data_IF_753766203226
#
_entry.id   IF_753766203226
#
_cell.length_a   1.000
_cell.length_b   1.000
_cell.length_c   1.000
_cell.angle_alpha   90.00
_cell.angle_beta   90.00
_cell.angle_gamma   90.00
#
_symmetry.space_group_name_H-M   'P 1'
#
loop_
_entity.id
_entity.type
_entity.pdbx_description
1 polymer ?
#
# COMPACT_ATOMS: atom_id res chain seq x y z
N UNK A 1 18.63 11.75 -35.57
CA UNK A 1 17.66 12.63 -35.43
C UNK A 1 16.34 12.97 -34.92
N UNK A 2 16.78 13.93 -33.76
CA UNK A 2 15.82 13.98 -32.74
C UNK A 2 14.77 14.49 -32.94
N UNK A 3 13.13 14.36 -33.32
CA UNK A 3 12.15 14.58 -33.35
C UNK A 3 11.47 15.56 -32.28
N UNK A 4 11.33 16.93 -32.01
CA UNK A 4 10.65 17.59 -31.14
C UNK A 4 9.12 17.28 -31.29
N UNK A 5 8.50 16.78 -30.08
CA UNK A 5 7.19 16.97 -30.23
C UNK A 5 6.46 17.68 -29.63
N UNK A 6 5.83 18.02 -30.09
CA UNK A 6 5.01 19.81 -28.99
C UNK A 6 3.55 19.10 -28.70
N UNK A 7 2.99 19.11 -27.53
CA UNK A 7 1.76 19.00 -27.21
C UNK A 7 0.44 20.03 -27.15
N UNK A 8 -0.29 20.47 -28.10
CA UNK A 8 -0.95 21.23 -27.93
C UNK A 8 -2.54 20.63 -27.54
N UNK A 9 -3.17 21.74 -27.07
CA UNK A 9 -4.56 21.59 -26.08
C UNK A 9 -5.96 20.99 -27.52
N UNK A 10 -5.44 20.67 -28.90
CA UNK A 10 -6.17 20.52 -29.99
C UNK A 10 -5.51 19.16 -30.59
N UNK A 11 -4.63 18.83 -30.23
CA UNK A 11 -3.96 17.21 -30.75
C UNK A 11 -2.07 17.57 -31.07
N UNK A 12 -1.59 16.22 -31.16
CA UNK A 12 -0.02 15.98 -31.39
C UNK A 12 0.00 16.67 -33.00
N UNK A 13 0.83 17.71 -33.03
CA UNK A 13 1.83 18.23 -34.26
C UNK A 13 3.09 17.81 -34.44
N UNK A 14 3.67 16.63 -35.31
CA UNK A 14 4.74 15.97 -35.08
C UNK A 14 5.34 17.16 -36.94
N UNK A 15 6.41 18.06 -36.42
CA UNK A 15 6.58 18.33 -37.76
C UNK A 15 8.24 17.67 -37.58
N UNK A 16 8.51 17.74 -38.79
CA UNK A 16 9.44 16.87 -39.22
C UNK A 16 10.73 18.13 -39.90
N UNK A 17 12.10 18.52 -39.68
CA UNK A 17 12.47 19.24 -40.26
C UNK A 17 12.44 18.98 -42.01
N UNK A 18 12.54 20.21 -42.24
CA UNK A 18 12.97 20.18 -44.32
C UNK A 18 14.49 20.21 -44.30
N UNK A 19 14.07 19.04 -45.23
CA UNK A 19 15.16 18.16 -45.46
C UNK A 19 16.71 19.61 -46.35
N UNK A 20 17.66 19.65 -45.96
CA UNK A 20 18.45 20.56 -46.70
C UNK A 20 19.19 20.16 -47.95
N UNK A 21 18.87 21.21 -48.42
CA UNK A 21 19.37 21.71 -49.67
C UNK A 21 20.68 21.25 -50.51
N UNK A 22 20.96 19.63 -50.31
CA UNK A 22 22.30 19.16 -51.01
C UNK A 22 21.87 17.70 -51.15
N UNK A 23 21.31 17.18 -51.86
CA UNK A 23 21.63 15.96 -52.50
C UNK A 23 20.70 15.75 -54.08
N UNK A 24 21.12 16.39 -54.98
CA UNK A 24 20.84 15.70 -56.57
C UNK A 24 21.65 14.48 -56.52
N UNK A 25 20.41 12.93 -57.00
CA UNK A 25 20.61 12.29 -57.66
C UNK A 25 19.43 11.73 -57.72
N UNK A 26 18.62 11.52 -59.22
CA UNK A 26 17.68 11.16 -59.73
C UNK A 26 16.99 9.69 -58.93
N UNK A 27 15.59 9.45 -58.86
CA UNK A 27 15.04 8.58 -58.84
C UNK A 27 13.68 8.70 -59.52
N UNK A 28 13.10 7.57 -60.07
CA UNK A 28 12.11 8.01 -61.10
C UNK A 28 10.77 7.85 -60.60
N UNK A 29 10.18 9.40 -61.08
CA UNK A 29 8.35 9.19 -61.22
C UNK A 29 7.90 7.68 -61.17
N UNK A 30 7.57 7.29 -60.57
CA UNK A 30 5.96 6.77 -60.44
C UNK A 30 5.88 5.77 -59.31
N UNK A 31 5.19 5.52 -57.85
CA UNK A 31 4.86 3.98 -57.67
C UNK A 31 3.74 5.07 -56.18
N UNK A 32 2.99 4.80 -56.79
CA UNK A 32 1.46 4.62 -56.05
C UNK A 32 1.83 3.64 -54.62
N UNK A 33 2.61 3.98 -53.45
CA UNK A 33 2.60 3.64 -52.27
C UNK A 33 1.32 3.77 -51.50
N UNK A 34 -0.01 3.09 -51.34
CA UNK A 34 -0.85 2.65 -50.86
C UNK A 34 -0.05 2.33 -49.50
N UNK A 35 0.31 3.97 -48.70
CA UNK A 35 0.15 3.69 -46.67
C UNK A 35 -0.86 2.99 -46.28
N UNK A 36 -0.85 1.50 -46.13
CA UNK A 36 -1.46 1.40 -45.55
C UNK A 36 -1.82 2.16 -44.47
N UNK A 37 -2.75 2.39 -43.97
CA UNK A 37 -2.60 3.14 -43.27
C UNK A 37 -2.30 2.20 -41.28
N UNK A 38 -1.47 2.80 -40.86
CA UNK A 38 -0.88 2.02 -38.92
C UNK A 38 -1.50 3.03 -38.44
N UNK A 39 -3.04 3.34 -38.59
CA UNK A 39 -3.40 3.85 -36.84
C UNK A 39 -3.03 3.61 -35.86
N UNK A 40 -2.31 4.26 -35.22
CA UNK A 40 -1.75 3.74 -34.30
C UNK A 40 -2.93 4.63 -33.08
N UNK A 41 -3.94 3.96 -32.89
CA UNK A 41 -4.89 3.88 -31.58
C UNK A 41 -4.59 3.93 -30.53
N UNK A 42 -3.96 5.07 -30.11
CA UNK A 42 -3.63 4.94 -28.40
C UNK A 42 -4.69 4.71 -27.84
N UNK A 43 -5.05 3.71 -27.30
CA UNK A 43 -5.91 3.38 -25.64
C UNK A 43 -5.63 3.63 -24.66
N UNK A 44 -5.92 5.29 -24.38
CA UNK A 44 -6.59 5.36 -23.12
C UNK A 44 -7.32 4.82 -22.54
N UNK A 45 -6.37 4.31 -21.60
CA UNK A 45 -6.58 3.15 -20.31
C UNK A 45 -7.60 4.18 -19.58
N UNK A 46 -8.91 3.86 -19.97
CA UNK A 46 -10.13 4.15 -18.80
C UNK A 46 -10.78 3.60 -17.79
N UNK A 47 -9.87 3.00 -17.22
CA UNK A 47 -9.63 2.16 -16.03
C UNK A 47 -9.97 2.89 -14.88
N UNK A 48 -11.36 2.86 -14.27
CA UNK A 48 -11.58 3.62 -13.29
C UNK A 48 -11.71 2.81 -11.89
N UNK A 49 -10.94 2.90 -10.74
CA UNK A 49 -11.28 2.16 -9.67
C UNK A 49 -11.66 3.13 -8.32
N UNK A 50 -12.81 2.39 -7.75
CA UNK A 50 -13.75 3.40 -7.14
C UNK A 50 -13.51 2.43 -5.63
N UNK A 51 -13.25 3.00 -4.37
CA UNK A 51 -13.19 2.46 -3.31
C UNK A 51 -14.80 2.74 -1.88
N UNK A 52 -15.55 2.05 -2.00
CA UNK A 52 -16.35 2.51 -0.89
C UNK A 52 -15.83 1.41 0.32
N UNK A 53 -15.33 2.23 1.38
CA UNK A 53 -14.50 1.62 2.51
C UNK A 53 -14.57 2.93 4.05
N UNK A 54 -14.81 2.96 4.77
CA UNK A 54 -14.43 3.44 6.53
C UNK A 54 -12.85 4.39 6.05
N UNK A 55 -12.70 5.72 6.24
CA UNK A 55 -11.71 6.20 6.03
C UNK A 55 -10.56 5.61 7.07
N UNK A 56 -9.64 5.52 6.53
CA UNK A 56 -8.36 4.94 7.28
C UNK A 56 -8.25 3.52 7.28
N UNK A 57 -9.27 2.76 6.48
CA UNK A 57 -9.69 1.53 6.47
C UNK A 57 -8.28 0.71 6.19
N UNK A 58 -7.21 -0.53 6.51
CA UNK A 58 -6.65 -1.45 6.10
C UNK A 58 -6.64 -1.68 4.89
N UNK A 59 -7.77 -2.03 4.21
CA UNK A 59 -7.99 -2.48 3.05
C UNK A 59 -8.07 -1.63 1.75
N UNK A 60 -8.73 -0.21 2.01
CA UNK A 60 -8.60 0.33 0.79
C UNK A 60 -7.42 1.32 0.91
N UNK A 61 -6.60 1.10 2.33
CA UNK A 61 -5.43 1.86 2.37
C UNK A 61 -4.05 0.41 1.38
N UNK A 62 -4.35 -0.97 1.39
CA UNK A 62 -3.69 -1.38 0.58
C UNK A 62 -4.08 -1.32 -0.89
N UNK A 63 -5.52 -1.04 -1.39
CA UNK A 63 -6.23 -0.40 -2.98
C UNK A 63 -4.97 0.75 -2.96
N UNK A 64 -5.45 1.56 -2.09
CA UNK A 64 -4.66 2.78 -2.42
C UNK A 64 -3.27 2.90 -2.88
N UNK A 65 -2.19 2.16 -2.25
CA UNK A 65 -0.77 1.80 -2.40
C UNK A 65 -1.03 0.90 -3.66
N UNK A 66 -1.64 0.20 -3.89
CA UNK A 66 -1.38 -0.94 -5.27
C UNK A 66 -1.77 0.37 -6.44
N UNK A 67 -2.63 1.00 -5.90
CA UNK A 67 -2.19 2.03 -7.05
C UNK A 67 -1.24 3.23 -7.28
N UNK A 68 -0.99 3.59 -6.53
CA UNK A 68 0.17 4.69 -5.72
C UNK A 68 1.25 4.05 -6.74
N UNK A 69 2.15 2.77 -6.75
CA UNK A 69 2.95 1.66 -6.88
C UNK A 69 2.76 2.10 -8.77
N UNK A 70 2.03 2.28 -9.03
CA UNK A 70 1.61 2.35 -10.54
C UNK A 70 1.04 4.01 -11.33
N UNK A 71 1.48 5.13 -10.06
CA UNK A 71 0.56 6.11 -10.69
C UNK A 71 -0.62 6.31 -11.07
N UNK A 72 -1.25 5.23 -10.91
CA UNK A 72 -3.06 5.71 -10.66
C UNK A 72 -3.44 5.83 -9.44
N UNK A 73 -4.62 7.09 -9.83
CA UNK A 73 -5.57 7.18 -8.80
C UNK A 73 -6.65 6.59 -7.93
N UNK A 74 -7.03 6.21 -7.21
CA UNK A 74 -8.19 5.76 -6.29
C UNK A 74 -9.02 6.85 -6.08
N UNK A 75 -10.08 6.85 -6.40
CA UNK A 75 -11.64 7.20 -6.72
C UNK A 75 -12.17 6.87 -5.13
N UNK A 76 -12.17 8.07 -4.35
CA UNK A 76 -13.22 7.96 -2.74
C UNK A 76 -14.52 8.24 -3.11
N UNK A 77 -15.28 8.11 -3.71
CA UNK A 77 -16.68 9.31 -3.84
C UNK A 77 -17.34 9.11 -2.87
N UNK A 78 -17.35 10.43 -2.35
CA UNK A 78 -18.06 10.84 -0.97
C UNK A 78 -19.59 10.52 -0.13
N UNK A 79 -20.34 9.72 -1.32
CA UNK A 79 -21.76 9.66 -1.21
C UNK A 79 -21.81 8.18 -0.55
N UNK A 80 -20.88 7.25 -1.27
CA UNK A 80 -20.89 5.71 -1.00
C UNK A 80 -20.41 5.57 0.27
N UNK A 81 -21.29 5.18 1.33
CA UNK A 81 -20.66 4.63 2.96
C UNK A 81 -20.91 3.72 2.65
N UNK A 82 -19.93 2.45 2.40
CA UNK A 82 -20.38 1.18 2.62
C UNK A 82 -20.99 0.65 4.14
N UNK A 83 -21.76 -0.48 4.15
CA UNK A 83 -22.66 -0.89 5.17
C UNK A 83 -21.22 -1.45 6.36
N UNK A 84 -21.56 -1.23 7.31
CA UNK A 84 -20.82 -1.01 8.50
C UNK A 84 -19.68 -2.67 8.37
N UNK A 85 -18.62 -2.19 8.79
CA UNK A 85 -17.51 -3.46 8.51
C UNK A 85 -17.29 -4.13 6.67
N UNK A 86 -17.83 -3.35 5.98
CA UNK A 86 -17.84 -3.67 4.45
C UNK A 86 -16.79 -2.89 4.14
N UNK A 87 -16.06 -3.52 3.16
CA UNK A 87 -14.96 -2.93 2.20
C UNK A 87 -15.29 -3.33 0.87
N UNK A 88 -15.42 -2.67 -0.28
CA UNK A 88 -15.26 -3.28 -1.45
C UNK A 88 -14.90 -1.85 -2.31
N UNK A 89 -14.24 -2.76 -3.55
CA UNK A 89 -13.39 -2.19 -4.90
C UNK A 89 -14.66 -2.56 -5.68
N UNK A 90 -15.20 -1.32 -7.16
CA UNK A 90 -15.61 -1.53 -8.14
C UNK A 90 -14.60 -0.99 -9.27
N UNK A 91 -14.22 -1.83 -10.40
CA UNK A 91 -13.47 -1.49 -11.03
C UNK A 91 -14.29 -1.12 -12.32
N UNK A 92 -13.95 -0.01 -12.88
CA UNK A 92 -15.13 0.16 -14.51
C UNK A 92 -14.17 0.26 -15.54
N UNK A 93 -14.78 -0.57 -16.53
CA UNK A 93 -13.98 -0.70 -17.93
C UNK A 93 -14.80 -0.45 -19.16
N UNK A 94 -14.19 0.53 -20.04
CA UNK A 94 -15.19 0.68 -21.05
C UNK A 94 -15.85 -0.47 -21.34
N UNK A 95 -16.84 -0.97 -22.24
CA UNK A 95 -17.49 -1.72 -22.71
C UNK A 95 -17.37 -2.89 -21.68
N UNK A 96 -17.07 -2.87 -20.38
CA UNK A 96 -17.13 -4.23 -19.51
C UNK A 96 -18.21 -4.06 -18.32
N UNK A 97 -18.88 -5.38 -17.72
CA UNK A 97 -19.06 -5.38 -16.61
C UNK A 97 -18.44 -4.58 -15.45
N UNK A 98 -19.05 -3.94 -14.42
CA UNK A 98 -18.13 -3.32 -13.29
C UNK A 98 -17.75 -5.10 -12.48
N UNK A 99 -16.91 -4.99 -12.03
CA UNK A 99 -16.42 -6.34 -10.99
C UNK A 99 -16.36 -5.32 -10.00
N UNK A 100 -16.97 -6.10 -9.08
CA UNK A 100 -17.04 -5.42 -7.71
C UNK A 100 -16.15 -6.45 -6.88
N UNK A 101 -15.59 -6.50 -6.06
CA UNK A 101 -14.40 -7.00 -4.73
C UNK A 101 -14.84 -6.84 -3.41
N UNK A 102 -14.64 -7.75 -2.79
CA UNK A 102 -14.70 -8.12 -1.15
C UNK A 102 -13.02 -8.42 -0.56
N UNK A 103 -12.49 -9.01 -1.56
CA UNK A 103 -11.29 -9.81 -0.72
C UNK A 103 -10.37 -8.45 -0.92
N UNK A 104 -9.34 -8.14 -0.28
CA UNK A 104 -8.65 -7.30 -0.46
C UNK A 104 -7.42 -8.28 -0.71
N UNK A 105 -7.00 -9.17 -0.58
CA UNK A 105 -5.86 -9.76 -1.52
C UNK A 105 -6.48 -9.90 -3.25
N UNK A 106 -7.64 -10.21 -3.37
CA UNK A 106 -7.88 -10.10 -4.96
C UNK A 106 -8.14 -8.83 -5.08
N UNK A 107 -8.66 -7.78 -4.43
CA UNK A 107 -8.22 -6.13 -4.78
C UNK A 107 -6.69 -6.13 -5.65
N UNK A 108 -6.02 -6.36 -5.07
CA UNK A 108 -4.36 -6.22 -5.43
C UNK A 108 -3.84 -7.34 -6.52
N UNK A 109 -4.08 -8.61 -6.47
CA UNK A 109 -4.17 -8.95 -7.59
C UNK A 109 -4.98 -8.38 -8.83
N UNK A 110 -6.20 -8.27 -9.24
CA UNK A 110 -6.80 -7.59 -10.20
C UNK A 110 -5.91 -6.28 -10.18
N UNK A 111 -5.60 -5.37 -9.27
CA UNK A 111 -5.04 -4.11 -9.66
C UNK A 111 -3.50 -5.13 -10.67
N UNK A 112 -3.20 -5.62 -9.99
CA UNK A 112 -1.70 -6.34 -10.51
C UNK A 112 -2.11 -6.83 -12.15
N UNK A 113 -2.76 -7.58 -12.77
CA UNK A 113 -3.46 -8.01 -13.53
C UNK A 113 -3.73 -7.44 -14.97
N UNK A 114 -4.52 -5.95 -14.31
CA UNK A 114 -4.56 -4.67 -14.68
C UNK A 114 -3.64 -3.75 -15.40
N UNK A 115 -2.10 -4.37 -14.67
CA UNK A 115 -0.88 -3.82 -14.88
C UNK A 115 0.23 -4.45 -15.31
N UNK A 116 0.18 -5.56 -16.30
CA UNK A 116 1.81 -6.53 -16.69
C UNK A 116 2.66 -5.72 -16.47
N UNK A 117 2.76 -5.06 -17.17
CA UNK A 117 4.33 -3.76 -17.19
C UNK A 117 4.83 -3.41 -15.92
N UNK A 118 3.92 -3.58 -14.78
CA UNK A 118 4.37 -3.76 -13.42
C UNK A 118 3.70 -4.23 -12.49
N UNK A 119 4.86 -5.46 -12.78
CA UNK A 119 4.16 -6.70 -11.33
C UNK A 119 5.11 -6.32 -10.44
N UNK A 120 4.18 -6.57 -9.11
CA UNK A 120 4.60 -6.93 -7.58
C UNK A 120 4.72 -7.93 -7.20
N UNK A 121 4.22 -9.39 -8.11
CA UNK A 121 4.54 -10.10 -7.77
C UNK A 121 5.68 -10.50 -8.00
N UNK A 122 6.31 -11.89 -7.78
CA UNK A 122 7.88 -12.55 -8.38
C UNK A 122 7.33 -13.40 -9.15
N UNK A 123 7.90 -12.86 -10.30
CA UNK A 123 7.75 -14.23 -11.80
C UNK A 123 8.04 -15.17 -11.38
N UNK A 124 8.54 -16.37 -10.61
CA UNK A 124 8.67 -17.54 -10.12
C UNK A 124 7.38 -17.93 -9.58
N UNK A 125 6.78 -18.89 -10.20
CA UNK A 125 5.50 -19.13 -9.57
C UNK A 125 5.62 -20.38 -8.08
N UNK A 126 6.56 -20.85 -7.61
CA UNK A 126 7.12 -20.82 -6.14
C UNK A 126 7.53 -19.81 -5.24
N UNK A 127 8.01 -19.17 -5.32
CA UNK A 127 8.37 -17.50 -5.21
C UNK A 127 6.95 -17.08 -5.22
N UNK A 128 6.27 -16.70 -5.61
CA UNK A 128 5.17 -16.53 -5.91
C UNK A 128 3.99 -17.18 -5.18
N UNK A 129 4.06 -17.97 -4.62
CA UNK A 129 3.35 -19.10 -3.77
C UNK A 129 3.51 -18.83 -1.96
N UNK A 130 4.91 -18.63 -2.42
CA UNK A 130 5.52 -18.27 -0.57
C UNK A 130 5.43 -16.79 -0.72
N UNK A 131 4.95 -15.93 -1.67
CA UNK A 131 4.76 -14.38 -1.41
C UNK A 131 3.61 -14.51 -1.14
N UNK A 132 2.19 -15.00 -1.44
CA UNK A 132 1.04 -14.72 -1.17
C UNK A 132 0.69 -15.81 0.00
N UNK A 133 1.48 -16.54 0.38
CA UNK A 133 1.41 -17.48 2.19
C UNK A 133 1.80 -16.24 2.95
N UNK A 134 3.41 -15.61 2.96
CA UNK A 134 3.00 -14.15 3.20
C UNK A 134 2.59 -13.06 3.70
N UNK A 135 1.59 -12.56 2.68
CA UNK A 135 0.89 -11.50 2.47
C UNK A 135 -0.63 -12.45 3.49
N UNK A 136 -1.05 -13.37 3.15
CA UNK A 136 -2.03 -14.01 4.02
C UNK A 136 -1.80 -14.08 5.37
N UNK A 137 -0.54 -14.14 5.92
CA UNK A 137 -0.25 -14.00 7.33
C UNK A 137 -0.16 -12.78 7.74
N UNK A 138 0.57 -11.84 6.75
CA UNK A 138 -0.07 -9.98 7.21
C UNK A 138 -1.28 -10.24 7.15
N UNK A 139 -1.96 -10.64 6.79
CA UNK A 139 -3.54 -10.15 6.53
C UNK A 139 -4.23 -10.43 8.24
N UNK A 140 -3.76 -11.80 7.98
CA UNK A 140 -4.07 -12.90 9.80
C UNK A 140 -3.57 -11.88 10.88
N UNK A 141 -2.28 -11.23 10.67
CA UNK A 141 -1.83 -10.17 11.65
C UNK A 141 -2.46 -8.65 12.04
N UNK A 142 -3.25 -7.91 10.77
CA UNK A 142 -3.93 -7.56 10.56
C UNK A 142 -5.06 -7.18 11.43
N UNK A 143 -5.95 -8.93 11.16
CA UNK A 143 -6.88 -9.16 11.86
C UNK A 143 -6.80 -9.19 13.40
N UNK A 144 -5.83 -9.69 13.71
CA UNK A 144 -5.47 -10.13 15.20
C UNK A 144 -5.24 -8.37 15.72
N UNK A 145 -4.43 -7.42 15.27
CA UNK A 145 -4.03 -6.17 15.27
C UNK A 145 -5.79 -5.52 15.52
N UNK A 146 -6.52 -5.73 14.77
CA UNK A 146 -8.01 -4.93 15.08
C UNK A 146 -8.66 -5.34 16.51
N UNK A 147 -8.66 -6.65 16.56
CA UNK A 147 -9.25 -7.04 17.66
C UNK A 147 -8.67 -6.46 19.22
N UNK A 148 -7.22 -6.25 19.11
CA UNK A 148 -6.28 -5.53 20.27
C UNK A 148 -6.86 -4.36 20.19
N UNK A 149 -7.23 -3.57 19.04
CA UNK A 149 -7.65 -2.46 19.24
C UNK A 149 -9.06 -1.92 19.59
N UNK A 150 -9.84 -2.69 19.94
CA UNK A 150 -11.36 -3.22 19.79
C UNK A 150 -11.69 -3.87 21.37
N UNK A 151 -10.61 -4.47 21.90
CA UNK A 151 -10.86 -4.47 23.54
C UNK A 151 -11.04 -3.32 24.54
N UNK A 152 -12.43 -4.24 24.96
CA UNK A 152 -13.09 -2.56 25.97
C UNK A 152 -12.50 -3.30 27.74
N UNK A 153 -11.85 -4.32 27.50
CA UNK A 153 -11.70 -4.89 29.03
C UNK A 153 -10.44 -5.15 28.89
N UNK A 154 -9.77 -5.45 30.18
CA UNK A 154 -8.20 -6.17 29.76
C UNK A 154 -8.02 -7.45 29.60
N UNK A 155 -8.79 -8.37 29.87
CA UNK A 155 -9.17 -10.00 29.69
C UNK A 155 -8.69 -10.19 28.44
N UNK A 156 -9.89 -9.63 27.30
CA UNK A 156 -10.44 -9.86 26.35
C UNK A 156 -9.03 -9.00 25.70
N UNK A 157 -8.31 -7.93 25.83
CA UNK A 157 -7.15 -6.92 25.64
C UNK A 157 -6.08 -7.99 25.38
N UNK A 158 -5.63 -8.97 26.95
CA UNK A 158 -4.41 -9.69 26.81
C UNK A 158 -4.31 -11.14 25.96
N UNK A 159 -5.60 -11.40 25.81
CA UNK A 159 -6.13 -12.77 24.94
C UNK A 159 -5.75 -11.96 23.50
N UNK A 160 -6.28 -11.47 23.05
CA UNK A 160 -5.92 -10.20 21.62
C UNK A 160 -4.64 -10.16 21.85
N UNK A 161 -3.80 -9.67 22.54
CA UNK A 161 -2.59 -9.34 22.22
C UNK A 161 -1.47 -10.76 22.32
N UNK A 162 -2.29 -11.85 22.97
CA UNK A 162 -1.40 -13.08 22.65
C UNK A 162 -1.55 -13.71 21.52
N UNK A 163 -2.34 -13.52 21.11
CA UNK A 163 -2.42 -14.01 19.64
C UNK A 163 -2.19 -13.36 18.51
N UNK A 164 -2.00 -11.34 18.67
CA UNK A 164 -1.52 -11.21 18.17
C UNK A 164 0.40 -10.89 18.12
N UNK A 165 1.06 -11.44 19.02
CA UNK A 165 2.25 -11.54 19.37
C UNK A 165 2.52 -13.17 18.32
N UNK A 166 1.75 -14.24 18.66
CA UNK A 166 2.28 -15.34 18.36
C UNK A 166 2.59 -14.94 16.62
N UNK A 167 1.26 -14.50 15.71
CA UNK A 167 1.31 -13.95 14.70
C UNK A 167 2.64 -13.16 14.15
N UNK A 168 2.69 -12.30 15.04
CA UNK A 168 3.66 -11.39 14.46
C UNK A 168 5.37 -12.66 14.72
N UNK A 169 5.64 -12.90 15.68
CA UNK A 169 6.43 -13.54 15.94
C UNK A 169 7.07 -14.34 14.68
N UNK A 170 5.80 -15.55 13.89
CA UNK A 170 5.48 -16.06 13.05
C UNK A 170 6.32 -15.11 11.87
N UNK A 171 5.87 -14.29 11.61
CA UNK A 171 6.31 -13.06 10.51
C UNK A 171 7.72 -12.66 10.61
N UNK A 172 7.83 -12.34 12.21
CA UNK A 172 9.32 -11.96 11.91
C UNK A 172 10.32 -13.06 11.61
N UNK A 173 9.92 -14.29 11.80
CA UNK A 173 11.13 -15.19 11.70
C UNK A 173 10.70 -15.73 10.18
N UNK A 174 10.05 -15.30 9.48
CA UNK A 174 9.40 -16.06 7.95
C UNK A 174 9.98 -14.76 7.10
N UNK A 175 9.71 -13.63 7.50
CA UNK A 175 10.24 -12.57 6.29
C UNK A 175 11.57 -12.24 6.08
N UNK A 176 11.87 -12.13 4.70
CA UNK A 176 12.75 -12.25 3.87
C UNK A 176 13.36 -11.07 4.61
N UNK A 177 15.07 -11.16 4.46
CA UNK A 177 15.76 -10.10 5.06
C UNK A 177 15.03 -8.79 4.11
N UNK A 178 15.20 -7.54 4.60
CA UNK A 178 14.99 -6.44 3.62
C UNK A 178 16.01 -6.37 2.46
N UNK A 179 16.11 -6.49 1.63
CA UNK A 179 16.71 -6.06 -0.16
C UNK A 179 16.45 -5.23 0.05
N UNK A 180 17.03 -3.57 0.06
CA UNK A 180 17.17 -2.12 -0.29
C UNK A 180 17.64 -2.22 -1.94
N UNK A 181 17.99 -2.76 -2.45
CA UNK A 181 17.73 -3.09 -4.38
C UNK A 181 16.49 -3.95 -4.59
N UNK A 182 15.83 -4.37 -3.63
CA UNK A 182 14.25 -4.72 -4.35
C UNK A 182 13.38 -3.98 -4.74
N UNK A 183 12.68 -3.80 -5.50
CA UNK A 183 11.48 -2.83 -6.13
C UNK A 183 9.96 -3.11 -5.39
N UNK A 184 9.45 -2.23 -5.20
CA UNK A 184 8.35 -2.50 -3.94
C UNK A 184 7.25 -3.71 -4.22
N UNK A 185 7.06 -4.72 -3.59
CA UNK A 185 6.70 -5.68 -3.97
C UNK A 185 4.53 -6.02 -2.94
N UNK A 186 4.25 -7.08 -3.79
CA UNK A 186 2.50 -6.55 -3.62
C UNK A 186 2.59 -7.33 -1.49
N UNK A 187 3.84 -7.63 -1.29
CA UNK A 187 3.46 -8.41 -0.13
C UNK A 187 4.05 -6.91 1.09
N UNK A 188 4.70 -5.84 0.46
CA UNK A 188 5.28 -4.51 0.94
C UNK A 188 3.83 -3.67 1.23
N UNK A 189 2.89 -3.52 0.04
CA UNK A 189 1.43 -3.08 0.05
C UNK A 189 0.71 -3.59 1.44
N UNK A 190 1.04 -5.02 1.62
CA UNK A 190 0.17 -5.61 2.69
C UNK A 190 0.63 -5.26 3.96
N UNK A 191 1.70 -5.45 4.02
CA UNK A 191 2.39 -5.26 5.54
C UNK A 191 2.83 -4.10 6.28
N UNK A 192 2.61 -2.82 4.97
CA UNK A 192 2.46 -1.31 5.25
C UNK A 192 1.45 -0.71 6.45
N UNK A 193 0.30 -1.14 6.00
CA UNK A 193 -0.41 -0.57 6.73
C UNK A 193 -0.83 -1.59 8.66
N UNK A 194 -0.12 -2.82 8.11
CA UNK A 194 0.12 -3.24 9.53
C UNK A 194 0.90 -3.34 10.33
N UNK A 195 1.96 -2.66 9.83
CA UNK A 195 3.64 -2.39 10.62
C UNK A 195 3.59 -0.63 11.05
N UNK A 196 3.09 0.20 9.91
CA UNK A 196 2.47 1.42 10.79
C UNK A 196 1.41 1.38 11.99
N UNK A 197 0.13 0.22 11.50
CA UNK A 197 -0.18 0.65 12.86
C UNK A 197 0.75 0.65 14.23
N UNK A 198 1.12 -0.96 14.03
CA UNK A 198 2.55 -1.53 14.86
C UNK A 198 2.97 0.18 15.96
N UNK A 199 3.34 0.80 14.74
CA UNK A 199 4.59 1.88 15.23
C UNK A 199 3.82 3.18 15.95
N UNK A 200 2.78 3.16 15.31
CA UNK A 200 1.77 4.32 15.73
C UNK A 200 0.85 3.98 17.36
N UNK A 201 0.69 2.98 17.68
CA UNK A 201 0.50 2.56 19.09
C UNK A 201 1.90 2.02 19.74
N UNK A 202 2.46 2.03 19.18
CA UNK A 202 3.99 1.61 20.36
C UNK A 202 4.41 3.43 20.50
N UNK A 203 4.11 4.36 19.28
CA UNK A 203 4.57 5.54 19.99
C UNK A 203 3.22 6.69 20.49
N UNK A 204 2.22 6.11 20.19
CA UNK A 204 1.30 7.07 21.33
C UNK A 204 0.78 6.82 22.44
N UNK A 205 1.03 5.41 22.57
CA UNK A 205 0.16 4.70 24.18
C UNK A 205 1.56 4.17 24.72
N UNK A 206 2.79 3.82 23.98
CA UNK A 206 4.12 2.71 24.65
C UNK A 206 3.44 1.38 24.89
N UNK A 207 2.76 0.50 23.59
CA UNK A 207 2.37 -0.39 23.73
C UNK A 207 3.71 -1.95 23.14
N UNK A 208 4.67 -1.23 22.90
CA UNK A 208 6.09 -1.97 22.91
C UNK A 208 5.33 -3.00 22.13
N UNK A 209 4.54 -3.08 21.19
CA UNK A 209 4.12 -4.44 20.66
C UNK A 209 5.65 -4.84 19.52
N UNK A 210 6.41 -4.06 18.88
CA UNK A 210 7.35 -4.22 18.25
C UNK A 210 8.49 -4.77 18.77
N UNK A 211 8.73 -5.05 19.98
CA UNK A 211 9.71 -5.46 20.62
C UNK A 211 9.91 -6.88 20.59
N UNK A 212 10.80 -7.50 20.06
CA UNK A 212 11.73 -8.79 19.58
C UNK A 212 11.38 -8.75 17.75
N UNK A 213 10.82 -7.77 17.38
CA UNK A 213 10.28 -7.18 15.67
C UNK A 213 11.57 -6.96 14.77
N UNK A 214 12.46 -7.02 15.06
CA UNK A 214 13.70 -6.07 14.47
C UNK A 214 13.43 -6.23 13.03
N UNK A 215 13.47 -7.10 12.22
CA UNK A 215 12.88 -7.31 11.02
C UNK A 215 11.63 -6.51 10.42
N UNK A 216 10.81 -6.77 11.25
CA UNK A 216 9.24 -5.99 10.94
C UNK A 216 9.73 -4.69 11.26
N UNK A 217 10.17 -4.06 12.19
CA UNK A 217 10.47 -2.72 12.45
C UNK A 217 11.52 -2.09 11.30
N UNK A 218 12.56 -3.01 11.11
CA UNK A 218 13.56 -2.58 9.92
C UNK A 218 12.60 -2.24 8.82
N UNK A 219 11.88 -3.52 8.20
CA UNK A 219 10.79 -3.25 6.75
C UNK A 219 9.88 -2.20 6.86
N UNK A 220 9.40 -1.84 8.50
CA UNK A 220 8.48 -0.45 8.08
C UNK A 220 9.13 0.63 8.63
N UNK A 221 10.27 1.05 8.61
CA UNK A 221 11.33 1.82 8.49
C UNK A 221 11.25 2.31 6.83
N UNK A 222 11.63 1.30 6.54
CA UNK A 222 12.17 1.14 4.85
C UNK A 222 10.83 1.44 3.81
N UNK A 223 9.49 1.25 4.34
CA UNK A 223 8.08 1.34 3.27
C UNK A 223 7.43 2.84 3.56
N UNK A 224 7.94 3.36 5.05
CA UNK A 224 8.00 4.48 5.07
C UNK A 224 8.36 5.69 4.79
N UNK A 225 9.77 5.14 4.79
CA UNK A 225 10.60 6.11 3.70
C UNK A 225 10.22 6.61 2.19
N UNK A 226 9.31 5.51 1.87
CA UNK A 226 8.48 5.52 0.41
C UNK A 226 7.89 5.96 0.22
N UNK A 227 7.98 7.33 -1.23
CA UNK A 227 6.54 8.12 -0.95
C UNK A 227 5.82 7.93 -1.64
N UNK A 228 5.07 6.74 -2.04
CA UNK A 228 4.03 6.24 -2.57
C UNK A 228 2.89 5.60 -1.22
N UNK A 229 4.19 5.25 0.12
CA UNK A 229 3.58 4.74 1.36
C UNK A 229 3.82 6.31 2.16
N UNK A 230 4.40 7.25 2.45
CA UNK A 230 4.42 8.12 3.47
C UNK A 230 3.29 9.05 3.18
N UNK A 231 3.00 9.28 1.51
CA UNK A 231 1.79 10.02 1.69
C UNK A 231 0.70 9.82 1.85
N UNK A 232 0.29 8.23 1.93
CA UNK A 232 -0.98 7.54 2.52
C UNK A 232 -0.90 7.26 3.78
N UNK A 233 -0.13 6.81 4.69
CA UNK A 233 0.43 6.51 5.61
C UNK A 233 1.47 7.80 6.25
N UNK A 234 0.77 9.27 6.31
CA UNK A 234 1.36 10.13 7.22
C UNK A 234 0.79 10.55 8.65
N UNK A 235 1.30 11.68 9.39
CA UNK A 235 0.71 11.96 10.52
C UNK A 235 -0.90 12.22 10.57
N UNK A 236 -1.31 13.10 9.74
CA UNK A 236 -2.92 13.08 9.87
C UNK A 236 -3.56 11.68 9.46
N UNK A 237 -3.29 10.81 8.67
CA UNK A 237 -3.48 9.39 8.88
C UNK A 237 -3.41 8.98 10.32
N UNK A 238 -2.54 9.10 11.15
CA UNK A 238 -1.76 8.37 12.30
C UNK A 238 -2.56 8.93 13.08
N UNK A 239 -2.79 10.61 13.27
CA UNK A 239 -3.82 11.20 14.52
C UNK A 239 -5.60 10.57 13.81
N UNK A 240 -5.87 10.75 12.89
CA UNK A 240 -7.43 9.90 12.67
C UNK A 240 -6.74 8.96 13.29
N UNK A 241 -6.28 7.71 13.25
CA UNK A 241 -6.43 6.41 13.77
C UNK A 241 -6.25 6.68 15.33
N UNK A 242 -5.94 7.27 15.45
CA UNK A 242 -5.62 7.53 17.26
C UNK A 242 -6.94 7.69 17.56
N UNK A 243 -7.74 9.40 17.22
CA UNK A 243 -8.65 9.44 17.79
C UNK A 243 -9.86 8.58 17.65
N UNK A 244 -9.80 7.58 16.34
CA UNK A 244 -11.11 6.62 16.00
C UNK A 244 -10.63 5.39 17.63
N UNK A 245 -9.42 4.98 17.64
CA UNK A 245 -9.04 4.21 19.09
C UNK A 245 -9.38 4.82 20.38
N UNK A 246 -8.88 6.01 20.47
CA UNK A 246 -9.44 6.53 21.98
C UNK A 246 -10.71 6.97 21.85
N UNK A 247 -11.90 7.01 20.63
CA UNK A 247 -13.64 7.54 20.84
C UNK A 247 -13.66 6.28 21.18
N UNK A 248 -13.29 4.99 20.79
CA UNK A 248 -14.02 4.15 21.10
C UNK A 248 -13.52 3.51 22.33
N UNK A 249 -12.12 3.87 23.42
CA UNK A 249 -12.28 3.91 24.91
C UNK A 249 -11.75 2.38 24.55
N UNK A 250 -11.12 2.30 23.48
CA UNK A 250 -10.33 0.92 23.75
C UNK A 250 -8.77 0.66 24.84
N UNK A 251 -9.53 -0.83 25.68
CA UNK A 251 -8.18 -0.28 26.62
C UNK A 251 -6.37 -0.08 26.21
N UNK A 252 -6.07 -0.31 24.74
CA UNK A 252 -5.08 -0.24 24.64
C UNK A 252 -4.55 1.31 24.79
N UNK A 253 -5.75 2.36 24.64
CA UNK A 253 -5.41 4.04 24.62
C UNK A 253 -5.07 4.36 25.91
N UNK A 254 -5.66 3.40 26.87
CA UNK A 254 -5.41 3.52 28.26
C UNK A 254 -3.65 3.93 28.82
N UNK A 255 -3.31 4.46 29.15
CA UNK A 255 -2.14 4.70 29.85
C UNK A 255 -1.52 3.73 31.00
N UNK A 256 -2.60 3.13 31.58
CA UNK A 256 -2.60 2.85 32.69
C UNK A 256 -2.82 0.99 32.73
N UNK A 257 -2.96 0.57 32.16
CA UNK A 257 -2.73 -1.03 31.72
C UNK A 257 -1.82 -1.70 31.04
N UNK A 258 -0.33 -1.15 31.39
CA UNK A 258 1.06 -1.44 31.20
C UNK A 258 1.35 -3.17 32.04
N UNK A 259 0.71 -2.84 33.24
CA UNK A 259 1.60 -3.68 33.62
C UNK A 259 1.02 -5.46 33.83
N UNK A 260 -0.47 -5.50 33.31
CA UNK A 260 -0.83 -6.97 33.09
C UNK A 260 -0.17 -7.83 31.64
N UNK A 261 -0.30 -7.17 31.14
CA UNK A 261 -0.12 -7.84 29.36
C UNK A 261 1.33 -7.88 28.90
N UNK A 262 2.50 -6.85 29.60
CA UNK A 262 3.72 -7.46 29.69
C UNK A 262 4.05 -8.47 29.95
N UNK A 263 3.44 -8.95 30.82
CA UNK A 263 4.27 -10.53 31.10
C UNK A 263 4.42 -11.71 29.98
N UNK A 264 3.36 -11.07 28.47
CA UNK A 264 3.09 -11.76 27.46
C UNK A 264 4.50 -11.60 26.65
N UNK A 265 4.80 -10.17 26.83
CA UNK A 265 6.10 -10.04 25.95
C UNK A 265 7.58 -11.13 26.42
N UNK A 266 7.36 -11.98 27.94
CA UNK A 266 8.54 -12.98 28.33
C UNK A 266 9.37 -11.75 28.25
N UNK A 267 10.88 -12.38 28.73
CA UNK A 267 11.68 -11.97 29.08
C UNK A 267 12.15 -10.31 28.73
N UNK A 268 12.22 -9.84 27.63
CA UNK A 268 11.77 -8.77 27.14
C UNK A 268 11.28 -7.69 27.41
N UNK A 269 10.25 -8.48 28.14
CA UNK A 269 9.15 -7.41 28.69
C UNK A 269 8.88 -6.73 29.87
N UNK A 270 10.10 -6.73 30.45
CA UNK A 270 10.41 -6.00 31.68
C UNK A 270 10.68 -4.94 31.85
N UNK A 271 9.45 -4.15 32.86
CA UNK A 271 9.58 -2.91 33.30
C UNK A 271 10.38 -2.02 33.42
N UNK A 272 11.84 -2.53 33.41
CA UNK A 272 13.39 -1.71 33.85
C UNK A 272 13.71 -1.60 32.84
N UNK A 273 13.40 -2.11 31.42
CA UNK A 273 13.91 -2.25 30.05
C UNK A 273 13.29 -1.54 29.40
N UNK A 274 12.01 -1.47 29.43
CA UNK A 274 11.31 -0.07 28.56
C UNK A 274 11.90 1.39 29.05
N UNK A 275 12.27 2.02 27.75
CA UNK A 275 12.41 3.49 28.12
C UNK A 275 10.70 3.66 27.74
N UNK A 276 10.84 5.37 28.51
CA UNK A 276 9.25 5.67 28.77
C UNK A 276 9.05 6.53 27.36
N UNK A 277 7.67 6.46 26.59
CA UNK A 277 7.34 6.50 25.57
C UNK A 277 7.53 7.83 25.27
N UNK A 278 8.50 8.66 23.90
CA UNK A 278 8.83 9.81 23.99
C UNK A 278 7.58 10.39 23.07
N UNK A 279 6.87 12.05 23.31
CA UNK A 279 6.01 12.50 22.62
C UNK A 279 6.82 12.74 20.84
N UNK A 280 5.39 12.38 20.25
CA UNK A 280 5.56 12.61 18.70
C UNK A 280 5.68 13.88 17.94
N UNK A 281 7.04 13.93 18.10
CA UNK A 281 7.30 14.86 16.49
C UNK A 281 7.57 13.86 15.24
N UNK A 282 6.18 14.13 14.42
CA UNK A 282 6.80 13.25 12.94
C UNK A 282 7.67 14.40 12.29
N UNK A 283 9.18 13.89 12.09
CA UNK A 283 10.20 14.41 10.91
C UNK A 283 9.29 14.12 9.70
N UNK A 284 8.31 14.64 9.16
CA UNK A 284 8.33 14.95 7.70
C UNK A 284 9.41 15.20 7.35
N UNK A 285 10.01 14.74 6.12
CA UNK A 285 11.62 15.05 5.51
C UNK A 285 10.45 15.81 4.53
N UNK A 286 10.07 16.89 4.28
CA UNK A 286 9.74 17.72 3.04
C UNK A 286 10.50 17.02 1.97
N UNK A 287 9.84 16.90 0.67
CA UNK A 287 10.87 16.48 -0.48
C UNK A 287 11.35 18.14 -0.04
N UNK A 288 12.78 18.35 -0.52
CA UNK A 288 13.58 19.14 -0.94
C UNK A 288 13.58 19.55 -2.81
#
# INVERSE_FOLDING_TARGET
MIAQVVILADGIRATFPAPSRRQKAGWPLSNSLALRGIVWRWRVDTTVFRMAAEAGCPVGQRVALALAFRSKELDWPAAEVPAPGTSCLRVHRAARPVVTLYDSLAMIELIEDLHPDQPLHPADPEARASHRALMALALRGQQRLALVTRAADSGDHDIAMHFLSNVLRRLEATLPPTDEAGGPSNLDIVLAPLLWRILVLDRAFGNHIGIGLPRCMARACSLLGRQEIGRHLNAAAAEAYIASITCRGAVIAARHGLAHWMRALGPEGGEKRLARPQPVKWVVQRPG
#
